data_IF_799019671957
#
_entry.id   IF_799019671957
#
_cell.length_a   1.000
_cell.length_b   1.000
_cell.length_c   1.000
_cell.angle_alpha   90.00
_cell.angle_beta   90.00
_cell.angle_gamma   90.00
#
_symmetry.space_group_name_H-M   'P 1'
#
loop_
_entity.id
_entity.type
_entity.pdbx_description
1 polymer ?
#
# COMPACT_ATOMS: atom_id res chain seq x y z
N UNK A 1 10.04 15.43 -15.80
CA UNK A 1 8.48 15.93 -15.76
C UNK A 1 8.28 16.01 -14.70
N UNK A 2 7.71 17.17 -14.08
CA UNK A 2 6.77 17.81 -12.27
C UNK A 2 5.66 16.39 -12.45
N UNK A 3 6.19 15.85 -11.19
CA UNK A 3 4.67 15.10 -11.01
C UNK A 3 3.70 15.31 -10.60
N UNK A 4 2.48 14.70 -10.02
CA UNK A 4 1.31 15.15 -9.15
C UNK A 4 1.13 15.59 -8.14
N UNK A 5 2.78 15.39 -7.67
CA UNK A 5 2.98 15.75 -6.48
C UNK A 5 3.38 17.71 -6.78
N UNK A 6 3.48 18.18 -7.96
CA UNK A 6 4.31 19.27 -7.93
C UNK A 6 2.31 20.10 -8.33
N UNK A 7 1.76 19.49 -8.57
CA UNK A 7 -0.10 20.26 -8.83
C UNK A 7 -0.55 20.06 -8.03
N UNK A 8 -0.73 19.09 -6.99
CA UNK A 8 -1.00 19.29 -5.29
C UNK A 8 -0.49 20.10 -4.93
N UNK A 9 1.34 20.21 -4.87
CA UNK A 9 1.75 21.62 -3.68
C UNK A 9 1.06 22.94 -4.01
N UNK A 10 0.85 23.17 -5.42
CA UNK A 10 -0.09 24.33 -5.93
C UNK A 10 -1.36 24.43 -5.95
N UNK A 11 -2.24 23.24 -5.67
CA UNK A 11 -3.38 23.11 -5.76
C UNK A 11 -3.74 23.73 -4.06
N UNK A 12 -2.77 23.03 -3.24
CA UNK A 12 -3.16 23.36 -1.56
C UNK A 12 -2.54 24.20 -1.23
N UNK A 13 -1.88 25.24 -1.92
CA UNK A 13 -1.20 26.32 -1.63
C UNK A 13 -0.19 26.25 -0.53
N UNK A 14 0.54 25.31 -0.76
CA UNK A 14 1.45 24.73 0.53
C UNK A 14 2.90 25.00 -0.11
N UNK A 15 4.01 25.64 1.17
CA UNK A 15 5.34 26.61 0.84
C UNK A 15 5.74 25.94 -0.12
N UNK A 16 6.40 26.43 -0.88
CA UNK A 16 7.30 25.80 -2.26
C UNK A 16 8.56 25.40 -1.44
N UNK A 17 8.73 25.35 -0.37
CA UNK A 17 9.75 24.50 0.52
C UNK A 17 9.51 23.52 1.19
N UNK A 18 8.19 22.83 0.74
CA UNK A 18 7.64 21.81 1.19
C UNK A 18 8.88 20.56 0.63
N UNK A 19 9.07 19.53 1.52
CA UNK A 19 9.92 18.48 1.28
C UNK A 19 9.00 17.81 0.25
N UNK A 20 9.15 16.88 -0.67
CA UNK A 20 8.20 15.89 -1.33
C UNK A 20 9.21 14.79 -1.87
N UNK A 21 8.00 13.73 -1.45
CA UNK A 21 8.44 12.24 -1.82
C UNK A 21 7.36 11.71 -3.05
N UNK A 22 7.61 11.60 -4.26
CA UNK A 22 6.90 10.77 -5.02
C UNK A 22 7.74 9.03 -5.43
N UNK A 23 6.55 8.53 -5.10
CA UNK A 23 6.99 6.93 -4.87
C UNK A 23 5.98 6.61 -6.40
N UNK A 24 7.07 5.85 -7.19
CA UNK A 24 6.17 5.68 -8.76
C UNK A 24 6.75 3.94 -8.75
N UNK A 25 5.30 3.42 -9.13
CA UNK A 25 5.36 2.06 -9.62
C UNK A 25 5.34 1.04 -8.63
N UNK A 26 4.72 1.39 -7.34
CA UNK A 26 5.03 0.95 -5.93
C UNK A 26 4.19 -0.51 -5.64
N UNK A 27 3.00 -0.30 -6.93
CA UNK A 27 1.44 -1.18 -7.41
C UNK A 27 0.99 -1.49 -5.47
N UNK A 28 0.63 -3.00 -5.57
CA UNK A 28 -0.57 -3.14 -4.47
C UNK A 28 0.02 -2.82 -3.12
N UNK A 29 1.35 -3.13 -3.00
CA UNK A 29 1.78 -2.41 -1.29
C UNK A 29 2.57 -1.24 -1.04
N UNK A 30 2.08 -0.32 -2.40
CA UNK A 30 2.60 1.52 -1.78
C UNK A 30 2.02 1.80 -1.00
N UNK A 31 0.52 1.85 -1.09
CA UNK A 31 -0.15 2.45 0.84
C UNK A 31 0.39 1.88 2.04
N UNK A 32 1.02 0.54 2.31
CA UNK A 32 1.71 0.23 3.21
C UNK A 32 3.36 1.03 3.25
N UNK A 33 3.96 1.21 2.19
CA UNK A 33 5.21 1.54 2.05
C UNK A 33 5.14 2.88 2.24
N UNK A 34 4.11 3.70 1.82
CA UNK A 34 4.50 5.30 2.22
C UNK A 34 3.66 5.78 3.66
N UNK A 35 3.04 4.94 4.07
CA UNK A 35 2.69 5.06 5.94
C UNK A 35 3.42 4.59 6.58
N UNK A 36 4.76 3.55 6.07
CA UNK A 36 5.80 3.40 6.95
C UNK A 36 6.85 4.48 6.70
N UNK A 37 7.22 5.09 5.58
CA UNK A 37 8.19 6.60 5.01
C UNK A 37 7.58 7.44 6.20
N UNK A 38 5.88 7.48 6.26
CA UNK A 38 5.13 8.73 6.54
C UNK A 38 6.02 8.75 8.19
N UNK A 39 5.69 6.89 8.83
CA UNK A 39 5.90 7.01 10.38
C UNK A 39 7.57 7.51 10.47
N UNK A 40 8.57 7.21 9.62
CA UNK A 40 9.78 6.88 9.70
C UNK A 40 10.09 8.31 9.79
N UNK A 41 9.43 8.94 9.07
CA UNK A 41 9.81 10.79 8.90
C UNK A 41 9.20 11.39 9.81
N UNK A 42 8.02 11.17 10.36
CA UNK A 42 7.64 11.93 11.50
C UNK A 42 8.05 11.41 13.07
N UNK A 43 8.46 10.33 13.46
CA UNK A 43 9.49 10.37 14.26
C UNK A 43 10.69 10.37 14.17
N UNK A 44 11.27 10.83 13.62
CA UNK A 44 12.96 11.68 13.21
C UNK A 44 12.55 13.06 12.85
N UNK A 45 11.15 13.62 12.70
CA UNK A 45 11.47 15.06 12.56
C UNK A 45 10.16 15.33 13.87
N UNK A 46 10.45 16.04 14.70
CA UNK A 46 9.41 16.23 15.92
C UNK A 46 8.55 17.77 15.49
N UNK A 47 7.38 17.41 15.57
CA UNK A 47 6.54 18.48 15.21
C UNK A 47 6.03 18.25 13.65
N UNK A 48 7.15 17.59 13.06
CA UNK A 48 6.06 16.94 11.46
C UNK A 48 4.59 16.89 11.58
N UNK A 49 4.40 17.26 10.16
CA UNK A 49 3.11 16.76 9.40
C UNK A 49 3.65 16.21 7.46
N UNK A 50 2.95 15.02 7.69
CA UNK A 50 3.15 14.30 6.58
C UNK A 50 2.04 13.97 6.19
N UNK A 51 1.64 14.76 4.80
CA UNK A 51 0.75 14.34 4.19
C UNK A 51 0.84 13.63 3.17
N UNK A 52 0.20 12.11 3.23
CA UNK A 52 0.42 11.08 2.69
C UNK A 52 -1.05 11.40 1.11
N UNK A 53 -0.74 11.02 0.32
CA UNK A 53 -1.88 10.62 -0.72
C UNK A 53 -1.22 9.60 -1.66
N UNK A 54 -2.25 8.49 -2.18
CA UNK A 54 -1.81 7.26 -2.46
C UNK A 54 -3.16 7.71 -4.01
N UNK A 55 -2.47 7.79 -5.16
CA UNK A 55 -3.50 7.97 -6.32
C UNK A 55 -3.74 6.66 -7.39
N UNK A 56 -3.93 5.82 -7.69
CA UNK A 56 -4.26 4.84 -8.46
C UNK A 56 -4.97 4.88 -9.75
N UNK A 57 -4.15 4.68 -10.82
CA UNK A 57 -5.12 4.91 -12.43
C UNK A 57 -4.78 3.86 -13.54
N UNK A 58 -6.13 3.10 -13.55
CA UNK A 58 -5.78 1.70 -14.06
C UNK A 58 -5.57 1.97 -15.68
N UNK A 59 -6.25 2.59 -16.27
CA UNK A 59 -6.22 3.04 -17.41
C UNK A 59 -4.66 2.74 -18.13
N UNK A 60 -3.73 3.01 -17.31
CA UNK A 60 -2.69 2.82 -18.18
C UNK A 60 -1.61 1.11 -18.54
N UNK A 61 -3.02 0.17 -17.71
CA UNK A 61 -3.16 -1.19 -17.82
C UNK A 61 -3.64 -1.84 -18.49
N UNK A 62 -5.01 -1.10 -19.02
CA UNK A 62 -5.57 -1.46 -19.60
C UNK A 62 -5.80 -1.77 -21.02
N UNK A 63 -6.12 -2.98 -21.51
CA UNK A 63 -6.09 -3.28 -22.87
C UNK A 63 -7.79 -4.35 -23.04
N UNK A 64 -7.20 -4.30 -24.34
CA UNK A 64 -8.58 -5.01 -25.15
C UNK A 64 -9.02 -6.47 -24.43
N UNK A 65 -10.08 -7.36 -24.56
CA UNK A 65 -10.53 -8.76 -24.39
C UNK A 65 -9.57 -9.16 -25.28
N UNK A 66 -8.76 -9.79 -24.32
CA UNK A 66 -8.13 -11.51 -24.99
C UNK A 66 -8.75 -12.65 -24.40
N UNK A 67 -8.77 -13.20 -25.49
CA UNK A 67 -9.08 -15.25 -24.67
C UNK A 67 -7.77 -16.10 -24.27
N UNK A 68 -6.49 -15.38 -24.44
CA UNK A 68 -5.46 -16.08 -23.98
C UNK A 68 -4.66 -15.44 -22.97
N UNK A 69 -4.91 -14.24 -22.47
CA UNK A 69 -4.11 -13.84 -21.76
C UNK A 69 -5.29 -13.32 -20.55
N UNK A 70 -5.99 -14.60 -19.92
CA UNK A 70 -6.82 -14.34 -18.38
C UNK A 70 -6.65 -13.74 -17.29
N UNK A 71 -5.02 -13.74 -16.47
CA UNK A 71 -4.58 -13.19 -15.85
C UNK A 71 -4.44 -11.66 -16.07
N UNK A 72 -4.41 -11.08 -17.17
CA UNK A 72 -4.71 -9.54 -17.42
C UNK A 72 -5.83 -9.25 -17.24
N UNK A 73 -7.19 -10.03 -17.47
CA UNK A 73 -8.51 -9.48 -17.52
C UNK A 73 -8.65 -9.80 -16.29
N UNK A 74 -8.45 -10.54 -15.19
CA UNK A 74 -8.21 -10.94 -13.68
C UNK A 74 -8.00 -9.12 -12.75
N UNK A 75 -7.10 -9.09 -13.24
CA UNK A 75 -6.60 -7.74 -13.27
C UNK A 75 -7.48 -6.33 -13.62
N UNK A 76 -7.69 -6.46 -14.61
CA UNK A 76 -9.24 -5.19 -14.79
C UNK A 76 -10.09 -5.12 -14.49
N UNK A 77 -10.76 -6.37 -13.71
CA UNK A 77 -12.11 -6.65 -13.01
C UNK A 77 -11.55 -6.12 -11.72
N UNK A 78 -10.53 -6.53 -10.79
CA UNK A 78 -10.75 -6.14 -9.86
C UNK A 78 -9.68 -4.75 -9.07
N UNK A 79 -9.18 -4.38 -10.10
CA UNK A 79 -8.74 -2.98 -9.95
C UNK A 79 -9.67 -2.07 -10.74
N UNK A 80 -9.84 -0.71 -9.89
CA UNK A 80 -10.22 0.31 -10.25
C UNK A 80 -9.73 1.47 -10.00
N UNK A 81 -10.20 2.52 -10.42
CA UNK A 81 -9.13 4.31 -9.80
C UNK A 81 -9.75 4.50 -8.74
N UNK A 82 -8.87 5.45 -7.95
CA UNK A 82 -9.47 5.59 -6.75
C UNK A 82 -8.21 6.67 -6.37
N UNK A 83 -8.32 7.70 -4.75
CA UNK A 83 -7.51 8.40 -4.31
C UNK A 83 -7.88 8.36 -3.35
N UNK A 84 -6.71 8.20 -1.84
CA UNK A 84 -6.79 8.61 -0.76
C UNK A 84 -6.30 9.63 -0.50
N UNK A 85 -5.79 10.19 1.05
CA UNK A 85 -4.95 11.29 1.62
C UNK A 85 -5.14 10.60 3.11
N UNK A 86 -4.53 11.05 3.62
CA UNK A 86 -4.17 11.06 5.30
C UNK A 86 -3.14 11.88 5.47
N UNK A 87 -3.22 12.67 6.74
CA UNK A 87 -2.28 13.58 7.49
C UNK A 87 -1.38 12.29 8.79
N UNK A 88 -0.19 12.05 8.76
CA UNK A 88 0.88 11.31 9.74
C UNK A 88 1.36 12.26 10.08
N UNK A 89 1.40 12.73 11.30
CA UNK A 89 2.12 13.26 12.68
C UNK A 89 2.25 12.91 13.97
N UNK A 90 3.70 13.37 14.40
CA UNK A 90 4.40 13.30 15.59
C UNK A 90 3.53 14.41 16.53
N UNK A 91 3.70 13.89 18.13
CA UNK A 91 3.28 15.16 19.08
C UNK A 91 1.98 15.61 18.54
N UNK A 92 0.54 15.52 18.75
CA UNK A 92 -0.65 15.92 18.34
C UNK A 92 -1.14 16.61 19.35
N UNK A 93 -1.48 17.71 18.50
CA UNK A 93 -1.82 19.50 19.37
C UNK A 93 -3.28 18.86 19.76
N UNK A 94 -3.95 18.18 20.68
CA UNK A 94 -4.68 17.94 21.10
C UNK A 94 -6.17 18.63 21.23
N UNK A 95 -5.79 20.28 21.07
CA UNK A 95 -7.06 21.11 20.89
C UNK A 95 -7.66 20.87 19.56
N UNK A 96 -6.69 20.75 18.94
CA UNK A 96 -6.79 21.10 17.11
C UNK A 96 -7.09 19.70 15.87
N UNK A 97 -6.17 18.65 16.86
CA UNK A 97 -6.01 17.17 16.21
C UNK A 97 -6.98 16.60 16.91
N UNK A 98 -7.51 15.13 16.09
CA UNK A 98 -7.78 14.23 16.24
C UNK A 98 -7.28 12.95 16.03
N UNK A 99 -6.55 12.44 16.45
CA UNK A 99 -5.87 11.11 15.77
C UNK A 99 -6.73 10.44 15.92
N UNK A 100 -6.41 9.12 15.06
CA UNK A 100 -7.71 8.51 14.27
C UNK A 100 -6.89 6.88 15.01
N UNK A 101 -5.86 7.14 14.56
CA UNK A 101 -5.10 5.84 14.76
C UNK A 101 -3.39 6.08 15.35
N UNK A 102 -2.64 5.49 15.77
CA UNK A 102 -1.60 5.22 16.29
C UNK A 102 -0.69 4.50 15.58
N UNK A 103 0.21 4.82 14.41
CA UNK A 103 1.12 3.64 13.49
C UNK A 103 2.18 3.33 14.73
N UNK A 104 1.53 2.59 15.36
CA UNK A 104 2.52 1.74 16.24
C UNK A 104 4.36 1.02 15.70
N UNK A 105 4.00 0.13 14.86
CA UNK A 105 4.47 -0.81 13.97
C UNK A 105 4.38 -1.07 12.85
N UNK A 106 5.60 -1.29 12.11
CA UNK A 106 5.41 -1.39 10.51
C UNK A 106 6.57 -2.11 10.04
N UNK A 107 6.10 -3.15 9.21
CA UNK A 107 7.19 -4.45 9.11
C UNK A 107 6.96 -4.95 7.47
N UNK A 108 7.89 -5.20 6.93
CA UNK A 108 8.07 -5.92 5.31
C UNK A 108 8.51 -6.79 5.25
N UNK A 109 7.86 -8.05 4.59
CA UNK A 109 8.30 -9.47 4.58
C UNK A 109 8.78 -9.85 3.31
N UNK A 110 9.52 -10.41 2.45
CA UNK A 110 10.05 -10.73 1.33
C UNK A 110 9.72 -11.76 1.38
N UNK A 111 9.07 -12.97 0.93
CA UNK A 111 8.65 -14.10 0.05
C UNK A 111 9.61 -14.51 -0.66
N UNK A 112 10.74 -16.06 -0.60
CA UNK A 112 11.52 -16.05 -1.40
C UNK A 112 10.91 -16.59 -2.81
N UNK A 113 11.76 -16.76 -3.89
CA UNK A 113 11.46 -17.35 -5.05
C UNK A 113 10.14 -16.81 -5.60
N UNK A 114 9.17 -15.79 -5.20
CA UNK A 114 8.01 -15.53 -5.62
C UNK A 114 7.88 -14.62 -6.85
N UNK A 115 8.86 -14.16 -7.87
CA UNK A 115 9.68 -13.22 -8.14
C UNK A 115 7.93 -13.08 -9.66
N UNK A 116 7.89 -14.32 -10.25
CA UNK A 116 6.60 -14.56 -10.72
C UNK A 116 5.32 -14.09 -10.51
N UNK A 117 5.05 -14.52 -9.53
CA UNK A 117 3.98 -14.41 -8.68
C UNK A 117 3.28 -12.40 -9.13
N UNK A 118 3.72 -11.45 -9.18
CA UNK A 118 2.67 -10.90 -9.60
C UNK A 118 4.07 -9.64 -10.27
N UNK A 119 3.70 -9.37 -11.69
CA UNK A 119 4.94 -8.70 -12.59
C UNK A 119 3.75 -7.79 -13.31
N UNK A 120 4.94 -6.37 -13.64
CA UNK A 120 4.31 -5.54 -14.47
C UNK A 120 5.48 -5.91 -15.63
N UNK A 121 5.44 -5.90 -17.11
CA UNK A 121 5.98 -5.60 -18.10
C UNK A 121 5.92 -4.49 -19.06
N UNK A 122 6.59 -3.56 -19.20
CA UNK A 122 6.39 -2.38 -20.37
C UNK A 122 6.73 -3.04 -21.67
N UNK A 123 5.66 -2.74 -22.59
CA UNK A 123 6.31 -3.14 -24.04
C UNK A 123 5.23 -1.88 -24.95
N UNK A 124 5.89 -2.46 -26.41
CA UNK A 124 5.37 -1.56 -26.88
C UNK A 124 3.69 -1.30 -27.49
N UNK A 125 2.74 -2.15 -26.44
CA UNK A 125 1.33 -1.88 -26.06
C UNK A 125 1.31 -1.41 -25.10
N UNK A 126 2.18 -1.25 -24.19
CA UNK A 126 1.82 -0.25 -22.78
C UNK A 126 2.65 -1.45 -21.75
N UNK A 127 1.69 -1.03 -20.40
CA UNK A 127 1.77 -1.98 -19.31
C UNK A 127 1.18 -3.18 -19.55
N UNK A 128 1.81 -4.11 -19.29
CA UNK A 128 1.01 -5.51 -18.88
C UNK A 128 1.24 -5.51 -17.35
N UNK A 129 -0.01 -5.84 -16.91
CA UNK A 129 -0.07 -6.80 -14.99
C UNK A 129 -0.39 -7.96 -15.07
N UNK A 130 0.87 -8.79 -14.71
CA UNK A 130 0.55 -10.14 -14.54
C UNK A 130 0.32 -10.76 -13.35
N UNK A 131 -0.74 -11.19 -12.73
CA UNK A 131 -0.90 -11.98 -11.61
C UNK A 131 -1.57 -13.54 -11.58
N UNK A 132 -0.29 -14.11 -11.09
CA UNK A 132 -0.52 -15.56 -11.19
C UNK A 132 -1.15 -16.39 -10.23
N UNK A 133 -1.88 -17.49 -10.68
CA UNK A 133 -3.00 -17.95 -9.52
C UNK A 133 -2.73 -18.53 -8.17
N UNK A 134 -1.18 -18.64 -8.25
CA UNK A 134 -0.51 -19.11 -6.83
C UNK A 134 -0.36 -17.61 -6.02
N UNK A 135 -0.89 -16.66 -6.01
CA UNK A 135 -0.40 -15.60 -5.34
C UNK A 135 -1.48 -15.67 -3.84
N UNK A 136 -2.75 -16.03 -3.87
CA UNK A 136 -3.99 -16.22 -2.98
C UNK A 136 -3.14 -16.96 -1.72
N UNK A 137 -2.72 -18.63 -2.61
CA UNK A 137 -1.71 -19.42 -1.53
C UNK A 137 -0.47 -19.19 -0.87
N UNK A 138 0.58 -18.20 -1.50
CA UNK A 138 1.69 -18.12 -1.49
C UNK A 138 1.33 -16.55 -0.32
N UNK A 139 0.58 -16.29 -0.13
CA UNK A 139 0.29 -15.01 0.83
C UNK A 139 -0.61 -15.80 2.21
N UNK A 140 -1.61 -16.50 1.97
CA UNK A 140 -2.01 -17.84 3.12
C UNK A 140 -1.27 -18.43 4.23
N UNK A 141 -0.27 -19.05 2.91
CA UNK A 141 1.14 -20.03 3.37
C UNK A 141 1.89 -19.01 4.21
N UNK A 142 1.81 -17.89 4.34
CA UNK A 142 2.92 -16.83 4.92
C UNK A 142 2.47 -15.81 5.64
N UNK A 143 1.00 -15.42 6.01
CA UNK A 143 0.04 -14.47 6.59
C UNK A 143 0.83 -14.64 8.30
N UNK A 144 0.42 -16.22 8.78
CA UNK A 144 1.06 -15.97 10.25
C UNK A 144 2.54 -15.60 10.81
N UNK A 145 3.49 -16.29 9.85
CA UNK A 145 4.90 -16.12 10.37
C UNK A 145 4.70 -14.31 9.93
N UNK A 146 4.20 -13.77 9.04
CA UNK A 146 4.99 -12.52 9.14
C UNK A 146 3.55 -11.65 10.29
N UNK A 147 2.51 -11.57 10.54
CA UNK A 147 2.07 -11.36 11.93
C UNK A 147 3.08 -11.86 13.12
N UNK A 148 3.36 -13.04 13.39
CA UNK A 148 4.26 -13.06 14.71
C UNK A 148 5.44 -12.15 14.44
N UNK A 149 6.48 -12.16 12.92
CA UNK A 149 7.06 -11.10 13.37
C UNK A 149 6.57 -10.05 13.63
N UNK A 150 5.71 -9.25 13.54
CA UNK A 150 5.49 -7.51 13.64
C UNK A 150 4.84 -8.05 15.01
N UNK A 151 4.57 -8.64 16.24
CA UNK A 151 3.75 -8.83 17.13
C UNK A 151 4.53 -9.40 18.14
N UNK A 152 5.73 -10.45 17.73
CA UNK A 152 6.64 -10.82 18.83
C UNK A 152 7.44 -10.23 19.08
N UNK A 153 8.06 -8.45 19.20
CA UNK A 153 8.14 -7.31 19.99
C UNK A 153 7.36 -6.52 20.52
N UNK A 154 6.35 -6.73 20.38
CA UNK A 154 5.54 -5.95 21.02
C UNK A 154 4.86 -6.96 22.20
N UNK A 155 5.18 -8.04 22.80
CA UNK A 155 4.92 -8.79 23.80
C UNK A 155 3.87 -9.94 23.77
N UNK A 156 2.81 -10.30 24.44
CA UNK A 156 2.06 -11.03 24.43
C UNK A 156 1.38 -11.04 23.52
N UNK A 157 0.53 -11.89 22.63
CA UNK A 157 0.08 -11.91 20.91
C UNK A 157 -1.31 -12.64 21.54
N UNK A 158 -2.33 -12.05 21.39
CA UNK A 158 -3.99 -12.64 21.67
C UNK A 158 -4.51 -12.17 20.22
N UNK A 159 -4.85 -13.43 19.27
CA UNK A 159 -5.88 -12.93 17.98
C UNK A 159 -6.78 -12.60 18.09
N UNK A 160 -7.57 -13.00 19.06
CA UNK A 160 -8.95 -12.13 19.66
C UNK A 160 -8.89 -11.00 19.90
N UNK A 161 -8.09 -10.56 20.23
CA UNK A 161 -7.56 -8.78 20.90
C UNK A 161 -7.59 -7.94 19.18
N UNK A 162 -8.09 -8.45 18.33
CA UNK A 162 -6.93 -7.79 17.45
C UNK A 162 -7.82 -7.76 16.16
N UNK A 163 -8.19 -6.74 15.79
CA UNK A 163 -9.41 -6.28 14.19
C UNK A 163 -8.37 -6.40 13.30
N UNK A 164 -8.42 -7.49 12.45
CA UNK A 164 -7.80 -7.87 11.74
C UNK A 164 -8.56 -7.32 9.90
N UNK A 165 -7.62 -6.13 9.54
CA UNK A 165 -7.88 -4.93 8.40
C UNK A 165 -7.38 -5.90 6.99
N UNK A 166 -7.91 -6.04 6.38
CA UNK A 166 -6.93 -6.69 4.53
C UNK A 166 -7.64 -5.61 3.82
N UNK A 167 -6.40 -5.32 2.85
CA UNK A 167 -6.70 -4.01 2.15
C UNK A 167 -6.82 -4.84 0.43
N UNK A 168 -6.66 -5.66 0.58
CA UNK A 168 -6.94 -7.07 -0.65
C UNK A 168 -8.31 -7.35 -0.24
N UNK A 169 -8.94 -7.56 -1.23
CA UNK A 169 -10.72 -8.19 -1.80
C UNK A 169 -10.34 -9.68 -1.63
N UNK A 170 -9.24 -10.19 -1.04
CA UNK A 170 -8.99 -11.47 -1.06
C UNK A 170 -9.82 -12.21 -0.03
N UNK A 171 -10.90 -12.31 0.15
CA UNK A 171 -11.59 -13.12 1.49
C UNK A 171 -10.71 -14.67 1.62
N UNK A 172 -9.74 -14.53 2.12
CA UNK A 172 -8.78 -15.68 2.52
C UNK A 172 -10.24 -15.68 3.83
N UNK A 173 -11.47 -17.46 3.50
CA UNK A 173 -11.30 -17.80 3.95
C UNK A 173 -10.96 -18.62 5.18
N UNK A 174 -10.38 -17.83 6.15
CA UNK A 174 -10.17 -18.73 7.41
C UNK A 174 -11.33 -19.10 8.30
N UNK A 175 -11.43 -20.76 7.35
CA UNK A 175 -12.03 -21.60 7.92
C UNK A 175 -12.15 -22.07 9.28
N UNK A 176 -13.07 -22.42 10.21
CA UNK A 176 -12.76 -22.69 11.53
C UNK A 176 -11.89 -24.06 11.19
N UNK A 177 -10.70 -23.87 12.51
CA UNK A 177 -9.96 -25.40 12.79
C UNK A 177 -10.55 -25.95 13.28
#
# INVERSE_FOLDING_TARGET
MPGADYQLTKLLGLSPSVKRFMMYQQGCFGGGAVLRLAKDLTENNKGARVLVVCAEITVVTFHGPSDTDLDVLVGQVLFGDGAAAVIIGSDPILEVEKPLFELVSATQTLISDTRYAVYGKTSEVGLTFHLHKDVTKLISNNVEKSLTEIFDPLGSFDWNSYLLGSSCRWTCNFGPS
#
